data_IF_692671098506
#
_entry.id   IF_692671098506
#
_cell.length_a   1.000
_cell.length_b   1.000
_cell.length_c   1.000
_cell.angle_alpha   90.00
_cell.angle_beta   90.00
_cell.angle_gamma   90.00
#
_symmetry.space_group_name_H-M   'P 1'
#
loop_
_entity.id
_entity.type
_entity.pdbx_description
1 polymer ?
#
# COMPACT_ATOMS: atom_id res chain seq x y z
N UNK A 1 40.61 -34.82 -6.29
CA UNK A 1 40.69 -33.52 -4.91
C UNK A 1 40.04 -32.22 -5.69
N UNK A 2 38.86 -32.22 -4.98
CA UNK A 2 38.16 -30.80 -5.62
C UNK A 2 36.66 -30.95 -4.90
N UNK A 3 36.44 -30.98 -3.77
CA UNK A 3 35.09 -30.88 -2.69
C UNK A 3 34.89 -29.68 -3.13
N UNK A 4 33.76 -29.44 -4.17
CA UNK A 4 32.90 -27.84 -4.09
C UNK A 4 32.21 -27.99 -3.21
N UNK A 5 32.24 -26.77 -2.13
CA UNK A 5 31.70 -26.70 -0.81
C UNK A 5 29.71 -26.19 -1.22
N UNK A 6 28.99 -27.08 -1.54
CA UNK A 6 27.51 -26.77 -1.08
C UNK A 6 27.54 -26.31 0.35
N UNK A 7 27.24 -24.72 0.08
CA UNK A 7 27.08 -23.98 0.89
C UNK A 7 25.41 -24.47 0.91
N UNK A 8 24.61 -25.23 2.17
CA UNK A 8 23.37 -25.38 2.10
C UNK A 8 23.05 -23.98 2.96
N UNK A 9 22.69 -22.81 2.13
CA UNK A 9 21.32 -21.53 2.19
C UNK A 9 20.32 -22.25 2.90
N UNK A 10 20.41 -22.06 4.33
CA UNK A 10 18.95 -22.31 4.93
C UNK A 10 18.27 -21.38 4.68
N UNK A 11 17.26 -21.38 4.12
CA UNK A 11 16.21 -20.80 3.46
C UNK A 11 15.97 -19.38 4.75
N UNK A 12 16.65 -17.89 4.07
CA UNK A 12 16.45 -17.15 5.10
C UNK A 12 14.65 -17.50 5.17
N UNK A 13 14.35 -17.42 6.63
CA UNK A 13 13.21 -17.02 7.27
C UNK A 13 11.95 -15.38 5.97
N UNK A 14 11.56 -15.35 6.06
CA UNK A 14 10.80 -14.42 5.35
C UNK A 14 11.00 -13.30 6.62
N UNK A 15 10.90 -11.88 6.42
CA UNK A 15 10.58 -11.37 7.66
C UNK A 15 9.15 -11.11 8.12
N UNK A 16 8.37 -10.84 8.78
CA UNK A 16 7.63 -10.40 9.08
C UNK A 16 6.99 -9.69 9.08
N UNK A 17 5.98 -9.79 8.34
CA UNK A 17 5.54 -8.11 8.02
C UNK A 17 4.24 -7.59 9.09
N UNK A 18 4.80 -6.58 9.06
CA UNK A 18 4.22 -5.96 10.72
C UNK A 18 3.70 -4.88 9.32
N UNK A 19 2.07 -4.26 9.76
CA UNK A 19 1.67 -3.61 9.35
C UNK A 19 1.30 -2.07 10.27
N UNK A 20 1.41 -1.29 10.07
CA UNK A 20 2.08 0.36 11.15
C UNK A 20 1.11 1.40 10.06
N UNK A 21 0.12 1.82 11.47
CA UNK A 21 -0.60 3.52 10.73
C UNK A 21 -0.52 4.34 11.51
N UNK A 22 -0.45 5.44 11.68
CA UNK A 22 -0.37 6.53 12.14
C UNK A 22 -1.25 7.56 12.03
N UNK A 23 -2.69 8.06 12.73
CA UNK A 23 -3.54 9.05 12.39
C UNK A 23 -3.92 9.49 13.70
N UNK A 24 -3.80 10.98 13.76
CA UNK A 24 -3.81 11.60 14.75
C UNK A 24 -2.81 11.53 16.02
N UNK A 25 -3.62 10.95 16.97
CA UNK A 25 -2.64 10.32 18.54
C UNK A 25 -3.18 8.63 18.34
N UNK A 26 -3.32 8.14 17.45
CA UNK A 26 -3.52 6.47 17.53
C UNK A 26 -2.55 6.19 16.66
N UNK A 27 -1.27 5.31 17.28
CA UNK A 27 -1.10 3.93 16.20
C UNK A 27 -1.63 3.06 16.40
N UNK A 28 -1.49 2.24 15.23
CA UNK A 28 -1.85 1.09 15.10
C UNK A 28 -0.97 0.01 14.36
N UNK A 29 -0.22 -1.28 15.21
CA UNK A 29 0.56 -2.06 15.02
C UNK A 29 -0.20 -3.54 14.53
N UNK A 30 -0.08 -4.04 13.58
CA UNK A 30 -0.29 -5.13 13.10
C UNK A 30 0.32 -6.04 12.89
N UNK A 31 0.32 -7.53 13.04
CA UNK A 31 1.51 -8.56 12.55
C UNK A 31 0.81 -9.90 12.53
N UNK A 32 0.71 -10.95 11.86
CA UNK A 32 0.47 -12.02 12.20
C UNK A 32 0.98 -13.09 12.70
N UNK A 33 0.69 -14.21 13.64
CA UNK A 33 1.57 -15.29 14.26
C UNK A 33 0.73 -16.38 14.00
N UNK A 34 1.02 -17.44 13.38
CA UNK A 34 0.49 -18.95 13.05
C UNK A 34 -1.36 -18.14 12.53
N UNK A 35 -0.92 -17.43 11.56
CA UNK A 35 -2.27 -17.13 10.96
C UNK A 35 -3.25 -16.30 11.55
N UNK A 36 -2.71 -15.97 13.05
CA UNK A 36 -3.74 -15.06 13.89
C UNK A 36 -3.03 -13.40 14.17
N UNK A 37 -4.06 -12.45 13.51
CA UNK A 37 -3.37 -10.95 13.76
C UNK A 37 -3.49 -10.49 15.32
N UNK A 38 -2.16 -10.19 15.15
CA UNK A 38 -2.23 -9.70 16.98
C UNK A 38 -2.27 -7.93 16.35
N UNK A 39 -2.77 -7.35 17.34
CA UNK A 39 -3.28 -6.12 17.52
C UNK A 39 -2.98 -4.97 18.58
N UNK A 40 -1.96 -4.10 18.17
CA UNK A 40 -1.43 -3.26 19.31
C UNK A 40 -1.90 -1.74 19.10
N UNK A 41 -2.27 -0.83 20.14
CA UNK A 41 -2.71 0.50 19.85
C UNK A 41 -1.65 1.65 20.55
N UNK A 42 -1.21 2.53 20.55
CA UNK A 42 -0.69 3.34 20.98
C UNK A 42 -1.01 4.82 20.61
N UNK A 43 -0.89 5.36 21.49
CA UNK A 43 -1.33 6.70 21.77
C UNK A 43 0.06 8.33 21.40
N UNK A 44 0.89 7.36 21.80
CA UNK A 44 2.61 8.33 21.77
C UNK A 44 3.08 7.08 20.79
N UNK A 45 4.36 8.41 19.80
CA UNK A 45 4.73 7.80 18.46
C UNK A 45 5.93 6.79 19.01
N UNK A 46 6.52 7.50 20.24
CA UNK A 46 7.69 7.24 20.41
C UNK A 46 7.58 5.90 21.62
N UNK A 47 6.34 5.69 22.27
CA UNK A 47 5.79 4.25 22.80
C UNK A 47 5.81 3.16 21.40
N UNK A 48 5.09 3.18 20.29
CA UNK A 48 5.13 2.67 19.35
C UNK A 48 6.54 2.32 18.76
N UNK A 49 7.25 3.02 18.75
CA UNK A 49 8.52 3.22 18.14
C UNK A 49 9.06 2.49 19.59
N UNK A 50 9.48 2.71 20.60
CA UNK A 50 9.59 1.55 21.56
C UNK A 50 9.34 0.52 21.71
N UNK A 51 7.71 -0.26 21.09
CA UNK A 51 7.61 -0.89 20.58
C UNK A 51 8.32 -2.18 19.47
N UNK A 52 8.43 -1.39 18.64
CA UNK A 52 8.61 -1.67 17.53
C UNK A 52 10.63 -2.32 17.71
N UNK A 53 11.05 -0.91 18.47
CA UNK A 53 12.77 -1.29 18.77
C UNK A 53 12.69 -2.87 19.99
N UNK A 54 11.90 -3.25 20.70
CA UNK A 54 11.89 -4.16 21.07
C UNK A 54 10.91 -5.15 20.35
N UNK A 55 10.70 -5.39 19.70
CA UNK A 55 10.16 -6.83 19.00
C UNK A 55 10.81 -7.89 18.23
N UNK A 56 10.30 -8.60 19.30
CA UNK A 56 11.07 -10.02 19.60
C UNK A 56 11.72 -11.06 18.10
N UNK A 57 10.87 -10.37 16.94
CA UNK A 57 10.95 -11.37 15.73
C UNK A 57 11.87 -10.45 14.21
N UNK A 58 12.66 -10.79 13.80
CA UNK A 58 12.96 -10.63 12.13
C UNK A 58 12.05 -9.80 11.53
N UNK A 59 11.84 -8.39 11.15
CA UNK A 59 10.25 -7.75 10.20
C UNK A 59 10.67 -6.69 9.38
N UNK A 60 9.88 -6.60 8.39
CA UNK A 60 9.28 -5.60 7.52
C UNK A 60 8.45 -5.03 7.98
N UNK A 61 8.81 -3.35 8.11
CA UNK A 61 7.51 -2.34 8.44
C UNK A 61 6.73 -2.12 6.81
N UNK A 62 5.70 -2.09 7.15
CA UNK A 62 4.68 -2.17 6.08
C UNK A 62 4.05 -0.90 6.66
N UNK A 63 4.06 0.49 6.22
CA UNK A 63 3.61 1.60 6.81
C UNK A 63 2.18 2.28 5.42
N UNK A 64 1.22 1.81 6.28
CA UNK A 64 0.50 2.98 5.34
C UNK A 64 0.13 4.52 5.27
N UNK A 65 0.39 5.08 4.12
CA UNK A 65 0.44 6.38 4.17
C UNK A 65 -0.99 7.10 3.30
N UNK A 66 -0.88 7.82 4.07
CA UNK A 66 -2.37 8.48 3.48
C UNK A 66 -2.57 8.72 1.87
N UNK A 67 -3.26 8.10 0.72
CA UNK A 67 -3.49 8.55 -0.29
C UNK A 67 -3.74 9.97 -0.48
N UNK A 68 -4.04 10.96 0.11
CA UNK A 68 -3.92 12.60 0.11
C UNK A 68 -2.48 12.81 -0.23
N UNK A 69 -1.89 12.27 0.38
CA UNK A 69 0.01 12.64 0.38
C UNK A 69 0.26 11.97 -0.62
N UNK A 70 -0.53 11.25 -1.70
CA UNK A 70 0.66 10.42 -2.60
C UNK A 70 0.23 11.51 -4.11
N UNK A 71 0.68 12.07 -4.39
CA UNK A 71 0.73 12.59 -5.95
C UNK A 71 0.78 11.17 -6.66
N UNK A 72 -0.30 11.90 -7.56
CA UNK A 72 -0.41 10.46 -8.72
C UNK A 72 -0.86 10.84 -10.10
N UNK A 73 0.13 10.61 -11.24
CA UNK A 73 -0.56 10.71 -12.75
C UNK A 73 -0.53 9.80 -13.45
N UNK A 74 -1.16 9.97 -14.43
CA UNK A 74 -0.90 8.68 -15.53
C UNK A 74 -0.68 9.32 -16.82
N UNK A 75 -0.11 8.84 -17.53
CA UNK A 75 -0.45 8.84 -19.38
C UNK A 75 -0.67 7.61 -20.16
N UNK A 76 -0.82 8.40 -20.98
CA UNK A 76 -0.45 6.83 -22.11
C UNK A 76 0.20 7.93 -23.01
N UNK A 77 1.46 6.39 -23.76
CA UNK A 77 2.50 7.26 -23.77
C UNK A 77 3.18 6.04 -24.77
N UNK A 78 3.61 5.83 -26.23
CA UNK A 78 4.19 5.02 -27.40
C UNK A 78 5.19 3.97 -26.22
N UNK A 79 5.05 3.17 -26.58
CA UNK A 79 5.83 2.25 -25.70
C UNK A 79 7.29 2.20 -26.00
N UNK A 80 8.15 2.58 -25.19
CA UNK A 80 9.66 3.12 -25.00
C UNK A 80 10.34 1.45 -24.52
N UNK A 81 11.01 0.91 -25.69
CA UNK A 81 11.87 -0.40 -25.63
C UNK A 81 13.17 -0.08 -24.75
N UNK A 82 13.68 1.48 -24.18
CA UNK A 82 14.77 1.48 -23.68
C UNK A 82 14.66 2.21 -22.21
N UNK A 83 15.00 1.05 -21.14
CA UNK A 83 14.93 1.68 -19.66
C UNK A 83 15.32 3.27 -19.57
N UNK A 84 16.54 3.52 -20.29
CA UNK A 84 17.06 5.04 -20.32
C UNK A 84 16.35 5.75 -20.88
N UNK A 85 15.32 5.66 -21.84
CA UNK A 85 14.19 6.51 -22.55
C UNK A 85 13.06 6.63 -21.66
N UNK A 86 12.67 5.60 -21.14
CA UNK A 86 11.74 5.58 -19.91
C UNK A 86 11.74 6.52 -19.20
N UNK A 87 13.28 6.23 -18.38
CA UNK A 87 13.45 6.98 -17.15
C UNK A 87 13.70 8.59 -17.59
N UNK A 88 14.14 9.16 -18.57
CA UNK A 88 14.47 10.55 -18.77
C UNK A 88 12.70 11.08 -19.65
N UNK A 89 12.00 9.88 -19.73
CA UNK A 89 10.50 10.54 -19.82
C UNK A 89 9.81 11.16 -19.00
N UNK A 90 10.25 9.62 -17.70
CA UNK A 90 9.62 9.48 -16.06
C UNK A 90 10.28 11.20 -15.21
N UNK A 91 11.65 11.41 -15.72
CA UNK A 91 12.08 12.93 -15.04
C UNK A 91 11.37 13.75 -15.75
N UNK A 92 11.09 13.96 -17.09
CA UNK A 92 10.63 15.09 -17.89
C UNK A 92 9.02 15.20 -17.28
N UNK A 93 8.41 14.27 -16.56
CA UNK A 93 7.18 14.53 -16.34
C UNK A 93 6.81 14.87 -15.07
N UNK A 94 7.81 14.56 -14.20
CA UNK A 94 7.81 14.81 -12.97
C UNK A 94 8.88 16.46 -12.77
N UNK A 95 9.34 16.75 -13.49
CA UNK A 95 9.64 18.00 -13.57
C UNK A 95 8.87 19.27 -13.99
N UNK A 96 8.46 18.62 -14.38
CA UNK A 96 6.76 19.56 -15.45
C UNK A 96 6.01 19.35 -14.75
N UNK A 97 5.46 18.44 -13.41
CA UNK A 97 4.36 17.88 -13.18
C UNK A 97 4.39 18.45 -11.46
N UNK A 98 5.24 18.48 -10.72
CA UNK A 98 5.41 18.25 -9.51
C UNK A 98 5.86 19.89 -8.96
N UNK A 99 5.36 20.26 -7.83
CA UNK A 99 5.86 22.02 -7.65
C UNK A 99 7.09 21.36 -6.95
N UNK A 100 7.91 20.02 -6.32
CA UNK A 100 8.64 20.07 -5.72
C UNK A 100 9.95 19.59 -6.63
N UNK A 101 11.59 20.09 -5.62
CA UNK A 101 12.39 18.93 -6.24
C UNK A 101 12.27 17.94 -6.74
N UNK A 102 13.05 16.80 -7.51
CA UNK A 102 12.93 15.91 -7.74
C UNK A 102 14.15 14.80 -6.19
N UNK A 103 14.76 15.99 -5.44
CA UNK A 103 15.54 15.42 -4.62
C UNK A 103 14.67 15.32 -3.29
N UNK A 104 13.39 15.77 -3.64
CA UNK A 104 12.98 16.30 -2.26
C UNK A 104 11.46 15.01 -1.99
N UNK A 105 11.55 14.15 -2.81
CA UNK A 105 10.69 13.28 -3.32
C UNK A 105 11.09 11.81 -3.41
N UNK A 106 10.17 10.48 -2.71
CA UNK A 106 10.46 9.89 -3.49
C UNK A 106 9.14 9.26 -4.19
N UNK A 107 10.15 8.61 -5.34
CA UNK A 107 9.22 8.27 -7.00
C UNK A 107 8.70 6.77 -7.17
N UNK A 108 7.64 6.25 -7.14
CA UNK A 108 7.65 4.99 -8.14
C UNK A 108 6.65 5.16 -9.20
N UNK A 109 6.55 3.99 -10.09
CA UNK A 109 6.20 3.68 -10.87
C UNK A 109 5.61 2.80 -11.76
N UNK A 110 4.82 2.46 -12.07
CA UNK A 110 4.37 1.07 -13.19
C UNK A 110 4.07 1.53 -14.34
N UNK A 111 4.24 0.75 -15.33
CA UNK A 111 4.49 0.53 -16.66
C UNK A 111 3.52 -0.58 -17.41
N UNK A 112 2.27 -0.66 -17.83
CA UNK A 112 1.80 -1.35 -18.24
C UNK A 112 1.18 -1.08 -19.60
N UNK A 113 1.70 -2.24 -20.57
CA UNK A 113 1.59 -2.48 -22.04
C UNK A 113 0.17 -2.37 -22.43
N UNK A 114 -0.70 -1.59 -23.69
CA UNK A 114 -1.71 -1.66 -23.76
C UNK A 114 -1.83 -2.32 -25.06
N UNK A 115 -2.40 -3.65 -25.02
CA UNK A 115 -2.63 -4.53 -26.06
C UNK A 115 -2.85 -3.76 -27.79
N UNK A 116 -2.66 -4.32 -28.12
CA UNK A 116 -2.74 -3.86 -29.72
C UNK A 116 -2.74 -2.69 -30.29
N UNK A 117 -1.77 -1.63 -29.36
CA UNK A 117 -1.68 -0.17 -29.81
C UNK A 117 -0.01 0.41 -29.99
N UNK A 118 0.83 -0.28 -29.34
CA UNK A 118 2.26 0.16 -29.70
C UNK A 118 2.38 0.81 -28.25
N UNK A 119 1.12 1.31 -27.63
CA UNK A 119 0.91 2.09 -26.45
C UNK A 119 1.04 2.08 -25.27
N UNK A 120 1.80 2.45 -24.04
CA UNK A 120 1.72 1.66 -22.84
C UNK A 120 1.08 2.96 -21.48
N UNK A 121 0.30 2.36 -20.78
CA UNK A 121 -0.23 2.86 -19.70
C UNK A 121 1.49 3.15 -18.15
N UNK A 122 1.64 4.48 -18.10
CA UNK A 122 2.85 4.61 -17.15
C UNK A 122 1.84 5.10 -15.97
N UNK A 123 1.88 4.56 -14.88
CA UNK A 123 1.61 5.57 -13.56
C UNK A 123 2.62 5.70 -12.75
N UNK A 124 2.54 6.75 -12.72
CA UNK A 124 3.12 7.79 -11.52
C UNK A 124 2.92 8.31 -10.07
N UNK A 125 3.67 7.55 -9.22
CA UNK A 125 3.66 8.13 -7.53
C UNK A 125 4.83 9.25 -7.35
N UNK A 126 4.29 10.04 -6.46
CA UNK A 126 5.60 10.62 -5.65
C UNK A 126 4.48 10.94 -4.22
N UNK A 127 5.73 10.91 -3.82
CA UNK A 127 5.58 11.09 -2.10
C UNK A 127 6.89 11.79 -1.44
N UNK A 128 6.42 13.02 -0.91
CA UNK A 128 7.33 13.77 -0.42
C UNK A 128 8.09 13.17 0.92
N UNK A 129 9.34 13.52 0.85
CA UNK A 129 9.84 12.52 2.01
C UNK A 129 10.10 13.78 3.26
N UNK A 130 9.31 12.76 4.29
CA UNK A 130 9.44 12.95 5.80
C UNK A 130 10.30 12.49 6.24
N UNK A 131 10.85 13.00 7.12
CA UNK A 131 11.58 12.07 8.45
C UNK A 131 10.49 11.58 9.57
N UNK A 132 8.90 11.65 9.16
CA UNK A 132 8.05 10.80 10.63
C UNK A 132 7.99 9.41 9.43
N UNK A 133 8.49 9.30 8.19
CA UNK A 133 8.73 7.97 7.69
C UNK A 133 9.29 7.02 8.53
N UNK A 134 9.78 5.47 8.52
CA UNK A 134 11.19 4.93 9.14
C UNK A 134 11.71 4.99 7.71
N UNK A 135 13.10 4.77 7.47
CA UNK A 135 13.67 4.62 6.22
C UNK A 135 13.77 3.43 5.59
N UNK A 136 13.46 2.65 6.48
CA UNK A 136 13.57 1.30 5.99
C UNK A 136 12.11 0.88 5.85
N UNK A 137 11.00 1.49 6.52
CA UNK A 137 9.78 0.67 5.73
C UNK A 137 9.69 0.65 4.38
N UNK A 138 8.29 0.20 3.82
CA UNK A 138 7.61 -0.36 2.83
C UNK A 138 6.81 0.80 2.62
N UNK A 139 6.61 1.84 2.25
CA UNK A 139 5.51 3.02 2.44
C UNK A 139 3.80 2.48 1.28
N UNK A 140 3.20 2.14 1.50
CA UNK A 140 2.02 1.68 1.03
C UNK A 140 0.80 2.77 0.67
N UNK A 141 -0.36 2.74 0.02
CA UNK A 141 -1.62 3.42 -0.02
C UNK A 141 -2.29 3.03 0.96
N UNK A 142 -3.00 3.88 2.02
CA UNK A 142 -3.69 3.77 3.03
C UNK A 142 -4.70 2.74 2.33
N UNK A 143 -5.74 3.14 1.28
CA UNK A 143 -6.80 3.05 0.41
C UNK A 143 -6.47 1.35 0.08
N UNK A 144 -4.77 0.95 -0.67
CA UNK A 144 -4.77 -0.17 -0.55
C UNK A 144 -4.42 -1.29 0.18
N UNK A 145 -4.26 -0.83 1.09
CA UNK A 145 -4.06 -1.41 2.38
C UNK A 145 -5.58 -1.77 3.24
N UNK A 146 -6.34 -0.89 3.28
CA UNK A 146 -7.74 -1.08 3.44
C UNK A 146 -8.54 -1.59 3.07
N UNK A 147 -8.65 -1.34 1.90
CA UNK A 147 -9.39 -3.20 0.67
C UNK A 147 -8.46 -4.09 0.40
N UNK A 148 -7.52 -4.67 0.91
CA UNK A 148 -6.94 -5.98 1.49
C UNK A 148 -7.52 -6.62 2.75
N UNK A 149 -7.56 -5.58 3.72
CA UNK A 149 -8.05 -6.20 4.90
C UNK A 149 -9.27 -5.96 4.91
N UNK A 150 -10.63 -5.59 4.35
CA UNK A 150 -12.01 -5.87 3.71
C UNK A 150 -11.84 -7.38 3.12
N UNK A 151 -10.80 -7.57 1.82
CA UNK A 151 -11.05 -9.15 1.68
C UNK A 151 -10.21 -10.29 2.46
N UNK A 152 -10.22 -9.52 3.58
CA UNK A 152 -9.20 -10.70 4.47
C UNK A 152 -10.60 -10.86 5.16
N UNK A 153 -11.13 -9.92 5.74
CA UNK A 153 -11.89 -10.28 6.69
C UNK A 153 -13.60 -10.65 6.25
N UNK A 154 -13.95 -10.12 4.68
CA UNK A 154 -15.00 -11.20 4.37
C UNK A 154 -15.10 -12.00 3.55
N UNK A 155 -13.49 -12.26 3.30
CA UNK A 155 -12.99 -13.85 2.47
C UNK A 155 -13.04 -12.90 0.77
N UNK A 156 -12.91 -12.20 0.70
CA UNK A 156 -13.31 -12.13 -0.92
C UNK A 156 -11.37 -12.16 -1.57
N UNK A 157 -11.82 -12.76 -2.34
CA UNK A 157 -10.77 -12.84 -3.58
C UNK A 157 -10.37 -11.40 -4.24
N UNK A 158 -9.66 -11.39 -4.97
CA UNK A 158 -8.79 -10.13 -5.73
C UNK A 158 -9.63 -9.43 -6.72
N UNK A 159 -10.23 -10.58 -7.68
CA UNK A 159 -11.37 -10.43 -8.76
C UNK A 159 -12.46 -9.62 -8.20
N UNK A 160 -13.23 -10.35 -6.70
CA UNK A 160 -14.42 -9.77 -5.94
C UNK A 160 -13.96 -8.07 -5.26
N UNK A 161 -12.67 -8.03 -5.31
CA UNK A 161 -12.40 -6.97 -4.53
C UNK A 161 -12.71 -5.68 -5.91
N UNK A 162 -12.30 -6.05 -6.98
CA UNK A 162 -11.98 -5.65 -8.26
C UNK A 162 -13.56 -4.88 -8.80
N UNK A 163 -14.40 -6.25 -8.53
CA UNK A 163 -15.67 -5.40 -8.97
C UNK A 163 -16.93 -5.13 -7.86
N UNK A 164 -16.59 -4.88 -6.98
CA UNK A 164 -17.26 -4.18 -5.79
C UNK A 164 -16.67 -2.45 -5.70
N UNK A 165 -17.62 -1.52 -5.71
CA UNK A 165 -17.68 -0.27 -4.47
C UNK A 165 -17.82 -0.13 -3.12
N UNK A 166 -16.53 0.41 -2.30
CA UNK A 166 -16.75 -0.17 -0.55
C UNK A 166 -16.89 1.34 -0.20
N UNK A 167 -18.32 1.32 0.08
CA UNK A 167 -18.43 2.86 1.06
C UNK A 167 -18.30 2.59 2.75
N UNK A 168 -16.86 3.72 2.96
CA UNK A 168 -16.52 4.13 3.60
C UNK A 168 -16.78 5.91 4.32
N UNK A 169 -16.90 5.82 5.39
CA UNK A 169 -17.89 7.11 5.88
C UNK A 169 -18.31 8.09 4.54
N UNK A 170 -18.16 8.41 4.36
CA UNK A 170 -18.50 9.68 3.25
C UNK A 170 -18.53 8.99 1.54
N UNK A 171 -17.34 8.27 1.20
CA UNK A 171 -16.89 7.95 0.59
C UNK A 171 -16.98 7.18 -0.49
N UNK A 172 -16.96 7.04 -1.19
CA UNK A 172 -16.97 5.51 -2.59
C UNK A 172 -15.92 5.12 -2.91
N UNK A 173 -15.06 3.95 -3.21
CA UNK A 173 -14.36 3.17 -3.18
C UNK A 173 -14.15 2.79 -4.37
N UNK A 174 -13.64 2.98 -5.19
CA UNK A 174 -13.81 1.26 -6.39
C UNK A 174 -12.51 1.48 -7.35
N UNK A 175 -12.18 0.22 -8.24
CA UNK A 175 -11.13 0.20 -8.91
C UNK A 175 -11.94 0.43 -10.29
N UNK A 176 -10.93 1.26 -11.24
CA UNK A 176 -11.43 1.42 -12.54
C UNK A 176 -9.92 1.93 -13.44
N UNK A 177 -9.82 0.99 -14.19
CA UNK A 177 -8.49 1.26 -15.23
C UNK A 177 -6.75 1.23 -14.47
N UNK A 178 -7.18 -0.07 -13.41
CA UNK A 178 -5.99 -0.30 -12.51
C UNK A 178 -5.94 0.83 -11.22
N UNK A 179 -6.73 1.80 -11.06
CA UNK A 179 -7.13 2.80 -10.31
C UNK A 179 -8.13 2.72 -9.30
N UNK A 180 -7.97 2.79 -7.98
CA UNK A 180 -8.50 3.33 -6.98
C UNK A 180 -9.52 5.33 -7.72
N UNK A 181 -10.26 4.76 -7.49
CA UNK A 181 -11.40 6.36 -7.74
C UNK A 181 -12.06 6.55 -6.50
N UNK A 182 -12.33 7.17 -5.74
CA UNK A 182 -12.73 7.97 -4.60
C UNK A 182 -13.75 9.42 -5.41
N UNK A 183 -14.82 8.66 -4.84
CA UNK A 183 -16.15 9.90 -4.80
C UNK A 183 -16.95 10.63 -3.43
N UNK A 184 -17.71 11.25 -3.55
CA UNK A 184 -18.55 11.22 -2.69
C UNK A 184 -19.95 11.06 -2.83
N UNK A 185 -20.20 10.46 -4.03
CA UNK A 185 -21.63 9.67 -4.35
C UNK A 185 -20.96 8.36 -5.48
N UNK A 186 -22.22 7.73 -5.56
CA UNK A 186 -22.10 6.48 -6.12
C UNK A 186 -22.37 6.39 -7.45
N UNK A 187 -21.07 6.80 -8.13
CA UNK A 187 -21.40 6.89 -9.39
C UNK A 187 -21.23 5.57 -9.84
N UNK A 188 -20.69 4.75 -9.65
CA UNK A 188 -20.07 2.92 -9.76
C UNK A 188 -21.57 2.51 -9.98
N UNK A 189 -21.63 1.56 -11.17
CA UNK A 189 -22.54 0.40 -11.69
C UNK A 189 -22.67 -0.34 -10.36
N UNK A 190 -21.20 -0.91 -9.80
CA UNK A 190 -21.13 -1.97 -8.81
C UNK A 190 -21.41 -2.04 -7.63
N UNK A 191 -21.67 -3.42 -7.22
CA UNK A 191 -22.64 -3.67 -6.18
C UNK A 191 -21.63 -2.76 -4.98
N UNK A 192 -22.18 -2.18 -3.76
CA UNK A 192 -21.81 -1.80 -2.82
C UNK A 192 -21.41 -2.76 -1.62
N UNK A 193 -20.41 -2.27 -0.94
CA UNK A 193 -19.89 -3.10 0.32
C UNK A 193 -20.05 -2.01 1.33
N UNK A 194 -20.47 -1.94 2.33
CA UNK A 194 -20.70 -1.33 3.41
C UNK A 194 -19.47 -1.76 4.33
N UNK A 195 -18.53 -0.96 4.40
CA UNK A 195 -17.56 -1.34 5.25
C UNK A 195 -17.84 -0.62 6.76
N UNK A 196 -18.46 -0.12 7.02
CA UNK A 196 -19.04 0.59 8.32
C UNK A 196 -19.76 -0.63 9.17
N UNK A 197 -20.38 -1.60 8.10
CA UNK A 197 -21.09 -2.15 8.49
C UNK A 197 -20.48 -3.68 8.76
N UNK A 198 -19.49 -3.80 8.79
CA UNK A 198 -18.91 -5.13 9.13
C UNK A 198 -18.56 -5.57 10.85
N UNK A 199 -18.83 -6.74 11.05
CA UNK A 199 -19.06 -6.62 12.55
C UNK A 199 -18.03 -6.52 13.43
N UNK A 200 -16.89 -6.43 12.89
CA UNK A 200 -15.16 -5.72 13.58
C UNK A 200 -15.18 -4.51 13.78
N UNK A 201 -16.43 -3.49 13.31
CA UNK A 201 -16.43 -2.03 13.46
C UNK A 201 -16.86 -1.53 14.88
N UNK A 202 -17.84 -2.31 15.69
CA UNK A 202 -18.74 -2.64 16.96
C UNK A 202 -17.63 -2.70 17.46
N UNK A 203 -16.74 -3.23 17.58
CA UNK A 203 -15.61 -3.85 18.77
C UNK A 203 -14.43 -3.37 18.66
N UNK A 204 -13.66 -2.85 17.54
CA UNK A 204 -12.72 -2.02 17.28
C UNK A 204 -12.89 -0.53 18.09
N UNK A 205 -11.96 0.18 19.07
CA UNK A 205 -12.14 1.14 19.28
C UNK A 205 -11.32 2.39 18.20
N UNK A 206 -10.60 2.04 17.50
CA UNK A 206 -10.04 2.45 16.27
C UNK A 206 -9.98 1.44 14.79
N UNK A 207 -11.43 1.50 14.33
CA UNK A 207 -12.12 0.12 12.93
C UNK A 207 -10.64 1.08 11.94
N UNK A 208 -10.95 2.22 11.63
CA UNK A 208 -10.23 2.72 10.48
C UNK A 208 -8.57 2.58 10.50
N UNK A 209 -7.49 2.65 11.67
CA UNK A 209 -6.58 2.64 11.22
C UNK A 209 -6.36 1.15 11.70
N UNK A 210 -6.82 0.70 12.32
CA UNK A 210 -7.00 -0.86 12.41
C UNK A 210 -6.87 -1.49 10.79
N UNK A 211 -8.03 -1.33 10.38
CA UNK A 211 -8.54 -1.68 8.89
C UNK A 211 -6.39 -1.32 8.06
N UNK A 212 -6.62 -0.43 7.94
CA UNK A 212 -5.10 -0.03 7.22
C UNK A 212 -3.95 -0.62 7.95
N UNK A 213 -3.81 -0.97 9.25
CA UNK A 213 -2.51 -1.58 9.73
C UNK A 213 -3.00 -2.80 9.34
N UNK A 214 -3.80 -3.61 9.55
CA UNK A 214 -4.02 -5.00 9.44
C UNK A 214 -3.55 -5.24 7.17
N UNK A 215 -4.50 -4.70 7.16
CA UNK A 215 -4.10 -4.43 5.36
C UNK A 215 -2.24 -4.15 5.15
N UNK A 216 -1.77 -3.42 5.79
CA UNK A 216 -0.62 -3.25 5.73
C UNK A 216 0.79 -4.62 6.26
N UNK A 217 0.01 -5.27 6.82
CA UNK A 217 0.55 -6.57 7.22
C UNK A 217 0.39 -7.47 6.09
N UNK A 218 -0.76 -7.63 5.45
CA UNK A 218 -1.15 -8.24 4.34
C UNK A 218 -0.55 -8.16 3.21
N UNK A 219 0.48 -7.14 3.23
CA UNK A 219 1.06 -7.05 1.86
C UNK A 219 1.80 -8.07 1.30
N UNK A 220 1.74 -8.03 -0.15
CA UNK A 220 1.85 -9.10 -1.19
C UNK A 220 3.30 -9.30 -2.12
N UNK A 221 3.66 -7.65 -1.98
CA UNK A 221 4.89 -7.32 -2.69
C UNK A 221 4.03 -6.54 -3.80
N UNK A 222 3.48 -6.55 -4.31
CA UNK A 222 2.55 -6.12 -5.72
C UNK A 222 1.69 -4.52 -5.32
N UNK A 223 2.18 -3.58 -6.68
CA UNK A 223 1.67 -2.48 -6.39
C UNK A 223 -0.27 -2.61 -6.67
N UNK A 224 -0.75 -3.66 -6.78
CA UNK A 224 -2.07 -4.06 -6.57
C UNK A 224 -2.56 -5.33 -5.47
N UNK A 225 -3.62 -5.03 -5.23
CA UNK A 225 -4.04 -6.01 -4.08
C UNK A 225 -4.01 -7.55 -3.95
#
# INVERSE_FOLDING_TARGET
MGKFFQFRTTPQLKPIQVGFFWQENTACIVYFDQEQPHTFYFSSKVEADSFLQQFPFNYQLIQGISHQHIWRKTLILPELHSHLKQAEQIIRVLKQSLPLALSEVNIDYHITPLAESHLCQLNLYALRKSNSFDPTAILDCELYCLLRAVGFLTKMTETQILEHSFHIQDKFIHFQNQRIIVEKQNNSTKPIIEVDGLPQAQHLPHFYPYLIALGASLWNGKASI
#
